data_IF_683224496668
#
_entry.id   IF_683224496668
#
_cell.length_a   1.000
_cell.length_b   1.000
_cell.length_c   1.000
_cell.angle_alpha   90.00
_cell.angle_beta   90.00
_cell.angle_gamma   90.00
#
_symmetry.space_group_name_H-M   'P 1'
#
loop_
_entity.id
_entity.type
_entity.pdbx_description
1 polymer ?
#
# COMPACT_ATOMS: atom_id res chain seq x y z
N UNK A 1 19.81 5.21 -9.21
CA UNK A 1 19.14 5.64 -8.15
C UNK A 1 17.50 6.06 -8.94
N UNK A 2 16.67 5.70 -7.61
CA UNK A 2 15.17 6.42 -7.83
C UNK A 2 15.11 8.14 -6.92
N UNK A 3 14.14 8.52 -7.48
CA UNK A 3 13.71 9.83 -6.91
C UNK A 3 12.49 9.16 -5.77
N UNK A 4 12.88 9.88 -4.81
CA UNK A 4 11.84 9.84 -3.70
C UNK A 4 10.90 11.03 -3.41
N UNK A 5 9.63 11.71 -3.18
CA UNK A 5 9.19 12.18 -2.75
C UNK A 5 8.37 12.23 -1.93
N UNK A 6 8.76 12.89 -0.71
CA UNK A 6 8.60 13.07 0.83
C UNK A 6 7.62 13.95 1.02
N UNK A 7 6.54 13.86 1.68
CA UNK A 7 5.40 14.49 2.88
C UNK A 7 6.68 15.35 3.84
N UNK A 8 6.60 16.77 4.30
CA UNK A 8 7.17 17.13 4.92
C UNK A 8 6.63 17.92 6.44
N UNK A 9 5.50 18.33 5.79
CA UNK A 9 4.50 18.81 6.90
C UNK A 9 4.30 18.03 7.63
N UNK A 10 4.24 17.21 8.34
CA UNK A 10 3.89 16.32 9.53
C UNK A 10 5.42 15.51 10.45
N UNK A 11 5.27 14.53 10.89
CA UNK A 11 6.26 14.41 11.46
C UNK A 11 7.03 13.94 11.03
N UNK A 12 8.70 13.56 10.96
CA UNK A 12 9.62 12.49 10.66
C UNK A 12 9.93 11.68 11.55
N UNK A 13 9.85 10.76 10.82
CA UNK A 13 10.63 9.89 11.09
C UNK A 13 12.33 9.64 10.51
N UNK A 14 13.32 9.22 11.06
CA UNK A 14 14.63 8.52 10.90
C UNK A 14 14.83 8.19 9.09
N UNK A 15 15.58 9.27 8.76
CA UNK A 15 16.05 8.83 7.15
C UNK A 15 17.51 9.28 6.31
N UNK A 16 18.18 8.60 6.54
CA UNK A 16 20.13 8.39 6.25
C UNK A 16 19.85 9.62 4.81
N UNK A 17 19.07 9.03 4.20
CA UNK A 17 18.78 9.60 2.63
C UNK A 17 18.06 11.25 2.91
N UNK A 18 17.98 11.59 3.84
CA UNK A 18 17.31 13.06 3.76
C UNK A 18 18.29 13.99 3.59
N UNK A 19 18.16 15.37 2.59
CA UNK A 19 18.87 15.96 2.87
C UNK A 19 19.05 16.83 3.95
N UNK A 20 20.44 17.24 4.77
CA UNK A 20 20.48 18.00 6.10
C UNK A 20 20.05 19.31 6.50
N UNK A 21 19.70 19.83 5.31
CA UNK A 21 19.22 21.35 5.39
C UNK A 21 18.23 21.47 5.47
N UNK A 22 17.00 20.79 5.88
CA UNK A 22 16.08 20.48 5.23
C UNK A 22 14.86 21.35 6.27
N UNK A 23 15.34 21.86 7.41
CA UNK A 23 15.07 23.00 8.90
C UNK A 23 14.09 23.83 8.08
N UNK A 24 14.17 24.67 6.90
CA UNK A 24 13.59 25.63 6.63
C UNK A 24 12.33 25.46 5.64
N UNK A 25 12.54 24.17 4.64
CA UNK A 25 11.37 23.73 4.40
C UNK A 25 10.58 22.73 4.88
N UNK A 26 10.52 22.44 6.13
CA UNK A 26 9.83 21.93 7.47
C UNK A 26 9.10 22.40 7.88
N UNK A 27 9.65 23.65 8.22
CA UNK A 27 9.04 24.78 8.67
C UNK A 27 8.11 25.57 7.77
N UNK A 28 8.58 26.21 6.83
CA UNK A 28 7.75 26.74 5.59
C UNK A 28 6.26 25.19 5.37
N UNK A 29 6.46 24.26 5.63
CA UNK A 29 5.33 23.57 4.98
C UNK A 29 4.33 23.19 6.29
N UNK A 30 4.98 23.11 7.29
CA UNK A 30 4.26 23.22 8.47
C UNK A 30 3.23 24.72 8.53
N UNK A 31 4.00 25.98 8.25
CA UNK A 31 3.44 27.01 8.43
C UNK A 31 1.87 27.13 7.08
N UNK A 32 2.56 26.68 6.14
CA UNK A 32 1.29 26.08 4.94
C UNK A 32 0.49 25.53 5.51
N UNK A 33 0.52 24.19 6.12
CA UNK A 33 -0.74 23.35 6.78
C UNK A 33 -1.49 23.67 7.85
N UNK A 34 -0.95 24.82 8.45
CA UNK A 34 -1.20 25.85 9.80
C UNK A 34 -2.25 26.51 8.97
N UNK A 35 -1.78 27.25 7.67
CA UNK A 35 -2.92 28.71 7.34
C UNK A 35 -4.28 28.12 6.66
N UNK A 36 -3.90 26.71 6.34
CA UNK A 36 -5.15 26.12 5.34
C UNK A 36 -6.42 25.34 6.49
N UNK A 37 -7.68 26.12 5.86
CA UNK A 37 -8.87 25.68 6.50
C UNK A 37 -8.77 24.31 6.34
N UNK A 38 -9.26 23.69 8.20
CA UNK A 38 -9.51 22.42 8.26
C UNK A 38 -10.81 22.13 7.56
N UNK A 39 -10.72 20.69 6.68
CA UNK A 39 -11.53 20.16 5.17
C UNK A 39 -12.33 19.69 6.09
N UNK A 40 -13.52 19.58 6.50
CA UNK A 40 -14.42 18.75 6.80
C UNK A 40 -14.76 16.66 6.25
N UNK A 41 -14.46 16.27 7.22
CA UNK A 41 -14.99 15.05 7.17
C UNK A 41 -16.34 14.54 6.10
N UNK A 42 -15.69 14.86 4.46
CA UNK A 42 -16.34 14.27 3.74
C UNK A 42 -15.94 13.14 3.33
N UNK A 43 -17.23 12.23 2.94
CA UNK A 43 -17.12 10.82 2.41
C UNK A 43 -16.15 10.85 1.10
N UNK A 44 -15.13 9.68 0.87
CA UNK A 44 -14.95 9.76 -0.10
C UNK A 44 -15.59 8.77 -1.18
N UNK A 45 -16.83 8.09 -1.09
CA UNK A 45 -17.53 7.30 -1.67
C UNK A 45 -18.64 7.97 -2.05
N UNK A 46 -18.60 7.72 -3.65
CA UNK A 46 -19.56 8.66 -4.46
C UNK A 46 -20.44 7.43 -4.90
N UNK A 47 -21.51 7.90 -5.49
CA UNK A 47 -22.52 6.85 -6.25
C UNK A 47 -22.18 6.47 -7.62
N UNK A 48 -22.22 5.52 -7.86
CA UNK A 48 -21.94 4.68 -9.23
C UNK A 48 -22.49 4.57 -10.14
N UNK A 49 -21.69 5.77 -11.15
CA UNK A 49 -22.76 5.98 -12.59
C UNK A 49 -23.07 4.46 -13.04
N UNK A 50 -24.09 4.20 -13.85
CA UNK A 50 -24.86 3.37 -14.55
C UNK A 50 -23.86 2.77 -15.47
N UNK A 51 -22.98 3.61 -15.83
CA UNK A 51 -21.93 3.33 -17.20
C UNK A 51 -21.03 2.57 -16.49
N UNK A 52 -20.76 1.98 -15.18
CA UNK A 52 -19.43 1.39 -14.79
C UNK A 52 -20.12 0.33 -13.62
N UNK A 53 -21.26 0.11 -13.52
CA UNK A 53 -22.04 -0.41 -12.65
C UNK A 53 -21.73 -1.77 -13.34
N UNK A 54 -21.84 -2.50 -14.37
CA UNK A 54 -21.63 -3.83 -15.07
C UNK A 54 -19.89 -3.35 -15.29
N UNK A 55 -19.25 -2.67 -15.18
CA UNK A 55 -17.74 -3.09 -15.13
C UNK A 55 -17.42 -3.51 -13.76
N UNK A 56 -17.60 -2.77 -12.61
CA UNK A 56 -17.80 -3.38 -11.64
C UNK A 56 -18.24 -4.37 -11.15
N UNK A 57 -19.56 -5.01 -10.99
CA UNK A 57 -19.83 -6.71 -11.22
C UNK A 57 -19.12 -7.75 -11.73
N UNK A 58 -18.31 -7.36 -13.08
CA UNK A 58 -17.44 -8.23 -13.90
C UNK A 58 -15.89 -8.43 -13.32
N UNK A 59 -15.59 -7.28 -12.84
CA UNK A 59 -14.23 -7.03 -11.78
C UNK A 59 -14.68 -7.72 -10.42
N UNK A 60 -15.91 -7.51 -9.50
CA UNK A 60 -15.91 -8.23 -8.46
C UNK A 60 -15.97 -9.91 -8.84
N UNK A 61 -16.51 -10.57 -10.13
CA UNK A 61 -15.84 -11.79 -9.99
C UNK A 61 -14.91 -12.45 -10.16
N UNK A 62 -13.68 -11.47 -10.73
CA UNK A 62 -12.18 -12.19 -10.81
C UNK A 62 -11.84 -12.74 -9.34
N UNK A 63 -11.15 -14.30 -9.36
CA UNK A 63 -10.54 -14.54 -8.72
C UNK A 63 -9.81 -14.56 -7.97
N UNK A 64 -8.55 -13.36 -8.54
CA UNK A 64 -7.45 -12.90 -8.27
C UNK A 64 -7.37 -11.59 -7.05
N UNK A 65 -9.12 -11.15 -7.34
CA UNK A 65 -9.32 -10.31 -6.39
C UNK A 65 -9.74 -10.67 -5.04
N UNK A 66 -11.00 -11.95 -5.32
CA UNK A 66 -11.29 -12.33 -4.14
C UNK A 66 -9.94 -13.20 -3.30
N UNK A 67 -8.82 -13.84 -4.00
CA UNK A 67 -7.92 -13.95 -2.83
C UNK A 67 -7.32 -13.12 -2.16
N UNK A 68 -7.06 -12.08 -3.22
CA UNK A 68 -5.66 -11.06 -2.59
C UNK A 68 -6.88 -10.24 -0.97
N UNK A 69 -8.47 -10.59 -1.48
CA UNK A 69 -9.11 -9.49 -0.16
C UNK A 69 -9.60 -10.71 0.66
N UNK A 70 -8.74 -11.55 0.79
CA UNK A 70 -9.56 -13.08 1.39
C UNK A 70 -9.67 -12.41 2.86
N UNK A 71 -11.03 -12.63 3.86
CA UNK A 71 -10.35 -12.24 5.29
C UNK A 71 -11.07 -10.97 5.55
N UNK A 72 -10.90 -10.24 4.29
CA UNK A 72 -11.64 -8.53 4.99
C UNK A 72 -13.04 -8.71 4.18
N UNK A 73 -13.69 -7.80 4.73
CA UNK A 73 -14.94 -6.94 5.02
C UNK A 73 -14.72 -6.41 3.73
N UNK A 74 -15.05 -6.60 1.95
CA UNK A 74 -14.53 -5.68 1.15
C UNK A 74 -15.89 -5.12 -0.04
N UNK A 75 -16.06 -4.74 -1.23
CA UNK A 75 -16.92 -4.45 -2.49
C UNK A 75 -15.94 -3.22 -3.33
N UNK A 76 -16.33 -3.41 -4.33
CA UNK A 76 -16.02 -2.25 -5.60
C UNK A 76 -16.89 -1.17 -5.43
N UNK A 77 -16.08 0.03 -5.42
CA UNK A 77 -16.90 1.15 -5.57
C UNK A 77 -16.10 2.34 -6.66
N UNK A 78 -16.57 3.48 -6.39
CA UNK A 78 -16.36 4.61 -6.97
C UNK A 78 -15.92 5.65 -6.00
N UNK A 79 -14.57 6.19 -6.25
CA UNK A 79 -14.27 7.17 -5.26
C UNK A 79 -13.62 8.21 -5.74
N UNK A 80 -13.32 9.41 -4.81
CA UNK A 80 -12.90 10.88 -5.18
C UNK A 80 -11.82 10.73 -4.42
N UNK A 81 -10.66 10.74 -4.71
CA UNK A 81 -9.12 10.44 -4.69
C UNK A 81 -8.44 12.12 -3.55
N UNK A 82 -9.71 12.97 -3.80
CA UNK A 82 -9.21 14.09 -3.12
C UNK A 82 -9.36 13.89 -1.63
N UNK A 83 -10.35 13.15 -1.32
CA UNK A 83 -11.00 13.07 0.11
C UNK A 83 -10.19 11.87 1.14
N UNK A 84 -8.94 11.45 0.19
CA UNK A 84 -8.38 9.94 0.84
C UNK A 84 -7.37 10.51 1.73
N UNK A 85 -7.21 9.56 2.55
CA UNK A 85 -6.30 9.99 3.60
C UNK A 85 -5.13 9.12 2.93
N UNK A 86 -3.53 9.86 3.26
CA UNK A 86 -2.38 9.25 3.07
C UNK A 86 -1.85 8.58 4.61
N UNK A 87 -1.48 7.33 4.69
CA UNK A 87 -0.58 6.80 5.63
C UNK A 87 1.11 6.69 5.10
N UNK A 88 1.44 6.31 3.64
CA UNK A 88 2.52 6.56 2.82
C UNK A 88 2.94 8.11 3.77
N UNK A 89 4.28 8.20 4.22
CA UNK A 89 4.88 9.08 4.43
C UNK A 89 5.90 9.70 2.73
N UNK A 90 6.05 8.67 2.09
CA UNK A 90 7.11 8.76 1.24
C UNK A 90 6.33 7.81 -0.14
N UNK A 91 6.81 8.07 -1.76
CA UNK A 91 6.53 7.54 -2.94
C UNK A 91 7.78 7.67 -4.06
N UNK A 92 8.27 6.39 -4.80
CA UNK A 92 9.23 6.54 -5.53
C UNK A 92 8.64 6.69 -6.73
N UNK A 93 9.38 7.85 -7.66
CA UNK A 93 8.82 8.58 -8.51
C UNK A 93 9.47 7.96 -9.68
N UNK A 94 10.25 6.56 -9.64
CA UNK A 94 10.49 6.10 -10.92
C UNK A 94 9.43 5.21 -11.65
N UNK A 95 8.74 4.74 -10.74
CA UNK A 95 7.33 4.36 -11.58
C UNK A 95 6.28 4.91 -12.28
N UNK A 96 6.26 6.56 -12.07
CA UNK A 96 5.93 7.59 -12.54
C UNK A 96 6.33 7.59 -14.40
N UNK A 97 7.45 7.16 -14.24
CA UNK A 97 7.95 7.70 -15.91
C UNK A 97 7.30 6.78 -16.66
N UNK A 98 7.06 5.67 -16.31
CA UNK A 98 6.80 4.36 -17.14
C UNK A 98 5.55 3.99 -17.24
N UNK A 99 4.56 5.42 -17.00
CA UNK A 99 3.09 4.83 -17.04
C UNK A 99 2.32 4.53 -18.22
N UNK A 100 1.05 4.14 -18.43
CA UNK A 100 0.14 4.42 -19.34
C UNK A 100 -0.02 5.74 -19.38
N UNK A 101 -0.83 6.18 -20.73
CA UNK A 101 -1.64 8.17 -20.65
C UNK A 101 -2.74 7.42 -20.03
N UNK A 102 -3.02 8.41 -19.14
CA UNK A 102 -3.95 8.68 -18.55
C UNK A 102 -5.40 9.05 -19.22
N UNK A 103 -6.48 7.93 -19.04
CA UNK A 103 -7.74 7.85 -19.79
C UNK A 103 -8.63 9.66 -19.40
N UNK A 104 -9.44 9.66 -20.76
CA UNK A 104 -10.38 10.85 -20.20
C UNK A 104 -11.14 10.32 -18.97
N UNK A 105 -11.52 10.90 -18.32
CA UNK A 105 -12.21 11.08 -16.75
C UNK A 105 -13.51 10.33 -17.06
N UNK A 106 -14.39 10.40 -18.40
CA UNK A 106 -15.36 9.62 -18.70
C UNK A 106 -15.16 8.15 -19.38
N UNK A 107 -13.96 8.07 -19.69
CA UNK A 107 -13.52 6.38 -19.72
C UNK A 107 -13.47 5.65 -18.63
N UNK A 108 -14.56 5.00 -18.49
CA UNK A 108 -14.73 4.44 -17.10
C UNK A 108 -13.99 2.74 -17.44
N UNK A 109 -14.11 2.36 -18.59
CA UNK A 109 -13.04 1.20 -19.07
C UNK A 109 -11.51 1.40 -18.57
N UNK A 110 -11.14 2.28 -18.85
CA UNK A 110 -9.51 2.86 -18.86
C UNK A 110 -9.45 3.18 -17.51
N UNK A 111 -9.90 3.86 -17.14
CA UNK A 111 -10.29 4.05 -15.25
C UNK A 111 -9.88 2.94 -14.57
N UNK A 112 -10.76 2.11 -15.04
CA UNK A 112 -10.80 0.14 -14.05
C UNK A 112 -9.52 -0.65 -14.61
N UNK A 113 -9.06 -0.30 -15.89
CA UNK A 113 -7.89 -0.77 -16.39
C UNK A 113 -6.52 -0.39 -15.61
N UNK A 114 -7.09 0.58 -15.29
CA UNK A 114 -5.50 1.34 -14.33
C UNK A 114 -5.70 0.98 -12.91
N UNK A 115 -6.52 1.28 -12.57
CA UNK A 115 -7.12 1.31 -11.16
C UNK A 115 -7.07 -0.84 -10.79
N UNK A 116 -7.89 -1.00 -11.23
CA UNK A 116 -8.11 -2.59 -11.42
C UNK A 116 -7.03 -3.47 -11.68
N UNK A 117 -6.35 -2.99 -12.10
CA UNK A 117 -5.31 -3.34 -13.19
C UNK A 117 -5.52 -5.22 -13.04
N UNK A 118 -4.93 -6.10 -14.45
CA UNK A 118 -4.51 -7.65 -14.09
C UNK A 118 -3.40 -7.86 -13.30
N UNK A 119 -3.14 -9.09 -12.42
CA UNK A 119 -2.26 -9.47 -11.90
C UNK A 119 -0.53 -9.10 -12.33
N UNK A 120 0.38 -8.58 -12.33
CA UNK A 120 2.10 -8.63 -13.00
C UNK A 120 2.38 -9.74 -12.27
N UNK A 121 3.01 -9.85 -13.38
CA UNK A 121 4.37 -11.25 -13.38
C UNK A 121 5.16 -10.91 -12.27
N UNK A 122 5.59 -10.99 -11.45
CA UNK A 122 6.47 -11.16 -9.90
C UNK A 122 7.37 -11.47 -11.20
N UNK A 123 8.63 -10.24 -11.12
CA UNK A 123 10.15 -10.91 -11.31
C UNK A 123 10.94 -11.03 -10.34
N UNK A 124 11.40 -11.76 -10.46
CA UNK A 124 12.38 -12.38 -9.40
C UNK A 124 13.95 -13.69 -9.86
N UNK A 125 15.09 -13.43 -8.73
CA UNK A 125 16.00 -14.23 -9.45
C UNK A 125 15.86 -15.70 -7.81
N UNK A 126 16.24 -16.85 -8.16
CA UNK A 126 16.39 -17.61 -6.86
C UNK A 126 17.57 -18.00 -6.78
N UNK A 127 17.98 -18.04 -5.88
CA UNK A 127 19.95 -19.11 -5.58
C UNK A 127 19.25 -20.11 -4.59
N UNK A 128 19.92 -21.53 -4.94
CA UNK A 128 19.49 -21.96 -3.90
C UNK A 128 21.15 -23.15 -3.51
N UNK A 129 21.15 -23.68 -2.22
CA UNK A 129 22.17 -24.32 -2.04
C UNK A 129 21.52 -25.51 -1.27
N UNK A 130 21.20 -26.98 -2.28
CA UNK A 130 20.37 -28.01 -1.68
C UNK A 130 21.81 -28.36 -0.17
N UNK A 131 22.63 -28.53 -0.04
CA UNK A 131 23.73 -28.64 0.88
C UNK A 131 23.75 -27.79 1.95
N UNK A 132 23.26 -26.43 2.04
CA UNK A 132 22.91 -25.32 2.98
C UNK A 132 21.40 -25.08 3.81
N UNK A 133 20.43 -26.16 2.79
CA UNK A 133 18.88 -25.79 2.78
C UNK A 133 18.54 -24.39 3.07
N UNK A 134 19.78 -23.90 2.16
CA UNK A 134 18.74 -22.13 2.20
C UNK A 134 18.43 -22.11 0.50
N UNK A 135 17.47 -20.96 0.34
CA UNK A 135 16.81 -20.24 -0.77
C UNK A 135 16.80 -19.48 -0.85
N UNK A 136 17.86 -18.48 -1.59
CA UNK A 136 17.65 -16.73 -1.55
C UNK A 136 16.83 -16.22 -3.05
N UNK A 137 15.72 -15.34 -2.90
CA UNK A 137 14.85 -14.75 -3.97
C UNK A 137 15.13 -13.24 -3.22
N UNK A 138 15.89 -12.77 -4.59
CA UNK A 138 16.26 -11.52 -5.35
C UNK A 138 15.07 -11.12 -5.84
N UNK A 139 14.43 -9.81 -5.74
CA UNK A 139 13.93 -9.17 -6.79
C UNK A 139 13.78 -7.42 -6.52
N UNK A 140 13.88 -6.61 -8.07
CA UNK A 140 14.08 -5.59 -7.87
C UNK A 140 12.39 -4.95 -7.21
N UNK A 141 11.42 -5.69 -7.20
CA UNK A 141 10.04 -5.27 -6.82
C UNK A 141 10.37 -4.99 -5.27
N UNK A 142 10.25 -3.92 -4.91
CA UNK A 142 10.19 -4.00 -2.70
C UNK A 142 8.78 -4.06 -2.23
N UNK A 143 7.79 -4.89 -3.29
CA UNK A 143 6.50 -5.24 -3.00
C UNK A 143 6.42 -7.08 -2.72
N UNK A 144 7.73 -7.59 -3.34
CA UNK A 144 7.87 -8.76 -3.61
C UNK A 144 7.76 -9.13 -1.29
N UNK A 145 6.64 -10.44 -1.76
CA UNK A 145 6.42 -11.06 -0.22
C UNK A 145 6.06 -12.57 -0.55
N UNK A 146 6.55 -13.10 0.52
CA UNK A 146 5.86 -14.47 0.32
C UNK A 146 5.24 -14.91 1.50
N UNK A 147 3.91 -15.28 1.03
CA UNK A 147 2.69 -15.59 1.61
C UNK A 147 2.04 -17.03 1.61
N UNK A 148 1.94 -17.62 2.92
CA UNK A 148 1.28 -18.88 2.74
C UNK A 148 0.27 -19.11 1.56
N UNK A 149 0.03 -20.00 1.82
CA UNK A 149 -1.43 -20.35 1.10
C UNK A 149 -2.19 -21.82 1.92
N UNK A 150 -3.42 -21.82 1.29
CA UNK A 150 -4.36 -22.81 1.90
C UNK A 150 -3.85 -24.32 0.74
N UNK A 151 -3.21 -24.00 -0.13
CA UNK A 151 -2.86 -24.92 -1.02
C UNK A 151 -1.18 -25.82 0.10
N UNK A 152 -1.63 -27.43 0.21
CA UNK A 152 -0.25 -28.04 0.83
C UNK A 152 0.45 -28.60 0.09
N UNK A 153 0.39 -28.81 -1.24
CA UNK A 153 1.71 -28.57 -2.22
C UNK A 153 2.28 -27.26 -2.68
N UNK A 154 1.94 -26.30 -2.23
CA UNK A 154 2.50 -24.76 -2.72
C UNK A 154 2.60 -24.21 -0.89
N UNK A 155 2.77 -24.39 -0.26
CA UNK A 155 2.34 -23.77 1.20
C UNK A 155 3.07 -22.54 1.15
N UNK A 156 3.91 -21.78 0.45
CA UNK A 156 4.10 -20.59 0.20
C UNK A 156 3.84 -20.54 -1.47
N UNK A 157 3.77 -18.75 -1.64
CA UNK A 157 3.58 -18.41 -2.94
C UNK A 157 4.28 -16.76 -2.81
N UNK A 158 5.40 -16.42 -4.11
CA UNK A 158 5.67 -15.50 -4.12
C UNK A 158 4.28 -14.41 -4.70
N UNK A 159 4.72 -13.27 -3.97
CA UNK A 159 3.17 -12.02 -4.41
C UNK A 159 4.17 -10.86 -4.57
N UNK A 160 3.96 -10.34 -5.38
CA UNK A 160 4.60 -9.16 -5.71
C UNK A 160 3.90 -7.67 -5.63
N UNK A 161 2.72 -7.76 -4.64
CA UNK A 161 1.90 -6.53 -4.47
C UNK A 161 0.63 -6.56 -4.63
N UNK A 162 -0.67 -5.72 -4.62
CA UNK A 162 -1.46 -5.79 -5.28
C UNK A 162 -1.60 -4.82 -6.48
N UNK A 163 -2.35 -5.81 -7.40
CA UNK A 163 -2.54 -4.81 -8.73
C UNK A 163 -3.94 -3.88 -8.34
N UNK A 164 -4.21 -3.71 -7.25
CA UNK A 164 -5.68 -3.21 -6.98
C UNK A 164 -5.32 -1.44 -6.48
N UNK A 165 -6.01 -0.71 -6.17
CA UNK A 165 -6.55 1.02 -5.84
C UNK A 165 -7.25 0.53 -4.83
N UNK A 166 -6.61 0.45 -3.39
CA UNK A 166 -7.15 -0.34 -2.36
C UNK A 166 -7.56 0.78 -1.73
N UNK A 167 -8.88 1.10 -0.90
CA UNK A 167 -9.13 2.39 0.02
C UNK A 167 -9.74 1.56 1.00
N UNK A 168 -9.45 1.91 2.54
CA UNK A 168 -9.55 1.36 3.34
C UNK A 168 -11.03 2.37 4.20
N UNK A 169 -11.83 1.80 4.48
CA UNK A 169 -12.67 2.82 6.16
C UNK A 169 -12.61 2.22 6.93
N UNK A 170 -11.94 3.63 8.02
CA UNK A 170 -11.61 3.07 9.61
C UNK A 170 -12.26 4.29 9.90
N UNK A 171 -12.45 4.32 11.46
CA UNK A 171 -13.44 5.67 12.01
C UNK A 171 -13.50 6.78 11.24
N UNK A 172 -14.49 6.36 10.58
CA UNK A 172 -14.73 7.97 9.82
C UNK A 172 -13.99 8.21 8.88
N UNK A 173 -12.74 7.55 8.29
CA UNK A 173 -11.94 7.81 7.22
C UNK A 173 -11.51 7.01 6.22
N UNK A 174 -11.25 7.75 5.02
CA UNK A 174 -11.50 7.06 4.15
C UNK A 174 -9.42 7.14 3.68
N UNK A 175 -8.93 6.33 3.72
CA UNK A 175 -7.39 6.00 3.72
C UNK A 175 -7.07 5.41 2.39
N UNK A 176 -6.23 5.89 1.75
CA UNK A 176 -5.74 5.35 0.41
C UNK A 176 -4.62 3.84 1.27
N UNK A 177 -5.04 2.42 0.81
CA UNK A 177 -4.54 1.44 1.71
C UNK A 177 -3.05 0.93 0.60
N UNK A 178 -3.94 1.16 -0.89
CA UNK A 178 -2.60 0.60 -1.62
C UNK A 178 -3.06 1.30 -3.43
N UNK A 179 -1.86 1.53 -4.07
CA UNK A 179 -2.35 2.34 -5.39
C UNK A 179 -1.61 4.10 -5.64
N UNK A 180 -0.78 4.35 -4.47
CA UNK A 180 -0.37 5.75 -4.63
C UNK A 180 -0.22 6.49 -5.82
N UNK A 181 0.71 5.33 -6.19
CA UNK A 181 1.63 5.67 -7.66
C UNK A 181 0.78 6.15 -8.64
N UNK A 182 -1.00 4.93 -8.81
CA UNK A 182 -2.05 5.33 -9.37
C UNK A 182 -2.60 6.35 -9.19
N UNK A 183 -3.31 6.30 -8.05
CA UNK A 183 -3.62 7.61 -7.51
C UNK A 183 -2.73 8.91 -8.11
N UNK A 184 -1.66 9.22 -7.71
CA UNK A 184 -1.06 9.81 -8.49
C UNK A 184 -1.02 10.52 -9.83
N UNK A 185 -0.65 9.19 -10.58
CA UNK A 185 -0.85 9.48 -11.62
C UNK A 185 -2.09 9.89 -12.23
N UNK A 186 -3.23 9.38 -11.97
CA UNK A 186 -4.53 10.06 -12.41
C UNK A 186 -5.19 11.54 -11.73
N UNK A 187 -4.60 12.01 -10.46
CA UNK A 187 -4.76 12.84 -10.03
C UNK A 187 -4.11 14.36 -10.76
N UNK A 188 -2.92 13.78 -11.54
CA UNK A 188 -1.57 14.67 -12.05
C UNK A 188 -2.38 15.05 -13.37
N UNK A 189 -3.52 14.14 -13.96
CA UNK A 189 -3.63 14.25 -15.05
C UNK A 189 -5.70 15.28 -14.85
N UNK A 190 -5.77 15.94 -13.44
CA UNK A 190 -6.96 16.19 -13.36
C UNK A 190 -8.06 14.75 -13.25
N UNK A 191 -8.18 13.81 -13.05
CA UNK A 191 -8.82 13.01 -13.20
C UNK A 191 -8.81 12.57 -11.57
N UNK A 192 -10.04 13.00 -10.79
CA UNK A 192 -10.01 12.90 -9.02
C UNK A 192 -11.12 11.58 -8.32
N UNK A 193 -12.31 11.26 -9.69
CA UNK A 193 -12.95 9.88 -9.56
C UNK A 193 -12.50 8.89 -10.01
N UNK A 194 -12.09 7.84 -9.03
CA UNK A 194 -11.96 6.21 -9.83
C UNK A 194 -12.14 5.13 -9.35
N UNK A 195 -12.55 4.01 -10.07
CA UNK A 195 -12.83 2.69 -9.29
C UNK A 195 -11.73 2.56 -8.58
N UNK A 196 -12.26 1.24 -7.26
CA UNK A 196 -11.45 1.53 -6.36
C UNK A 196 -12.36 -0.15 -5.24
N UNK A 197 -11.21 -0.49 -5.12
CA UNK A 197 -11.38 -1.68 -3.81
C UNK A 197 -11.75 -0.95 -2.56
N UNK A 198 -12.81 -0.91 -2.19
CA UNK A 198 -13.32 -0.72 -0.54
C UNK A 198 -13.29 -1.50 0.33
N UNK A 199 -12.61 -1.28 1.76
CA UNK A 199 -12.49 -2.20 2.74
C UNK A 199 -13.18 -1.44 3.88
N UNK A 200 -14.16 -2.39 4.40
CA UNK A 200 -14.63 -2.20 6.04
C UNK A 200 -13.47 -2.23 6.96
N UNK A 201 -12.56 -1.81 6.75
CA UNK A 201 -11.30 -2.13 8.53
C UNK A 201 -11.87 -1.55 9.60
N UNK A 202 -11.70 -3.28 10.03
CA UNK A 202 -12.11 -2.87 11.72
C UNK A 202 -10.51 -2.56 12.37
N UNK A 203 -9.35 -2.73 12.34
CA UNK A 203 -8.25 -2.78 12.43
C UNK A 203 -7.42 -1.84 12.14
N UNK A 204 -6.44 -1.24 12.32
CA UNK A 204 -4.95 -0.29 11.75
C UNK A 204 -3.98 -1.41 11.12
N UNK A 205 -4.34 -2.65 11.48
CA UNK A 205 -3.77 -3.60 10.92
C UNK A 205 -4.11 -3.95 9.43
N UNK A 206 -5.80 -3.62 9.55
CA UNK A 206 -6.08 -4.44 8.48
C UNK A 206 -6.08 -2.75 6.95
N UNK A 207 -6.38 -1.59 7.36
CA UNK A 207 -5.32 -0.32 6.93
C UNK A 207 -4.12 -0.45 6.24
N UNK A 208 -3.70 -1.20 6.81
CA UNK A 208 -2.05 -1.51 6.34
C UNK A 208 -1.06 -0.45 7.08
N UNK A 209 -1.59 0.68 7.96
CA UNK A 209 -0.87 1.41 8.49
C UNK A 209 0.22 1.21 9.86
N UNK A 210 1.00 0.10 9.49
CA UNK A 210 1.16 -0.58 11.07
C UNK A 210 3.26 -0.46 10.85
N UNK A 211 3.79 -0.07 9.80
CA UNK A 211 5.22 0.18 9.75
C UNK A 211 5.42 1.20 10.59
N UNK A 212 6.83 1.52 11.01
CA UNK A 212 7.30 2.72 11.71
C UNK A 212 7.27 4.23 10.95
N UNK A 213 8.01 3.99 8.91
CA UNK A 213 8.40 4.72 8.90
C UNK A 213 7.10 5.51 7.75
N UNK A 214 5.53 5.09 8.30
CA UNK A 214 4.66 5.47 8.00
C UNK A 214 4.02 6.54 9.15
N UNK A 215 2.93 7.14 8.42
CA UNK A 215 2.19 8.43 9.67
C UNK A 215 1.59 7.63 10.57
N UNK A 216 1.47 8.08 12.23
CA UNK A 216 1.39 7.58 13.56
C UNK A 216 0.04 7.78 13.58
N UNK A 217 -0.63 7.05 14.34
CA UNK A 217 -2.23 7.38 14.28
C UNK A 217 -2.82 8.58 14.51
N UNK A 218 -1.91 8.95 15.58
CA UNK A 218 -2.19 10.25 16.18
C UNK A 218 -2.18 11.44 14.91
N UNK A 219 -1.54 11.37 13.84
CA UNK A 219 -1.62 11.88 13.13
C UNK A 219 -2.41 11.72 11.48
N UNK A 220 -2.70 10.69 11.55
CA UNK A 220 -3.59 9.99 10.61
C UNK A 220 -5.28 10.56 11.07
N UNK A 221 -5.60 10.32 12.48
CA UNK A 221 -7.03 10.91 12.83
C UNK A 221 -6.70 12.33 13.69
N UNK A 222 -5.81 13.01 13.32
CA UNK A 222 -5.90 14.59 13.51
C UNK A 222 -6.69 15.08 12.64
N UNK A 223 -7.23 16.65 13.38
CA UNK A 223 -7.75 17.62 12.66
C UNK A 223 -7.38 17.95 10.86
N UNK A 224 -6.04 17.65 10.76
CA UNK A 224 -5.22 17.94 9.17
C UNK A 224 -4.51 16.20 9.19
N UNK A 225 -5.06 15.02 8.49
CA UNK A 225 -3.94 14.36 8.35
C UNK A 225 -3.26 14.51 6.45
N UNK A 226 -2.37 13.85 6.71
CA UNK A 226 -2.04 13.50 5.62
C UNK A 226 -2.99 13.59 4.17
N UNK A 227 -3.15 14.17 3.58
CA UNK A 227 -3.95 13.65 2.21
C UNK A 227 -3.10 12.71 0.96
N UNK A 228 -3.89 12.39 0.14
CA UNK A 228 -3.31 12.09 -1.00
C UNK A 228 -2.93 12.87 -2.23
N UNK A 229 -4.05 14.18 -2.00
CA UNK A 229 -3.28 15.54 -2.96
C UNK A 229 -2.35 16.15 -2.45
N UNK A 230 -1.89 15.64 -1.00
CA UNK A 230 -1.05 16.99 -0.63
C UNK A 230 0.84 16.48 -1.05
N UNK A 231 0.94 15.25 -1.91
CA UNK A 231 1.46 14.98 -3.14
C UNK A 231 2.28 15.31 -4.08
N UNK A 232 0.81 16.59 -4.53
CA UNK A 232 1.46 17.15 -5.62
C UNK A 232 1.63 18.62 -5.34
N UNK A 233 1.46 18.85 -3.49
CA UNK A 233 2.04 20.52 -3.30
C UNK A 233 3.52 20.26 -3.23
N UNK A 234 4.18 21.31 -4.41
CA UNK A 234 5.50 21.51 -4.19
C UNK A 234 5.63 21.99 -2.90
N UNK A 235 4.90 23.18 -1.81
CA UNK A 235 4.91 23.33 -0.69
C UNK A 235 5.32 22.50 0.28
N UNK A 236 4.70 21.49 0.43
CA UNK A 236 4.03 20.07 1.60
C UNK A 236 5.59 19.02 1.26
N UNK A 237 6.07 19.29 -0.36
CA UNK A 237 6.95 17.76 -0.09
C UNK A 237 8.45 18.19 -0.89
N UNK A 238 9.51 17.37 -0.14
CA UNK A 238 10.73 17.62 -0.72
C UNK A 238 11.20 16.44 -2.00
N UNK A 239 12.12 16.26 -2.85
CA UNK A 239 12.40 15.33 -3.75
C UNK A 239 13.71 15.13 -3.44
N UNK A 240 14.49 13.64 -3.24
CA UNK A 240 15.79 13.74 -3.06
C UNK A 240 15.87 12.23 -3.49
N UNK A 241 17.03 12.05 -3.96
CA UNK A 241 17.90 10.94 -4.87
C UNK A 241 18.07 9.38 -3.68
N UNK A 242 17.49 8.37 -3.67
CA UNK A 242 17.82 7.05 -2.65
C UNK A 242 18.64 6.27 -3.59
N UNK A 243 19.39 5.60 -2.92
CA UNK A 243 19.30 4.08 -3.75
C UNK A 243 18.31 3.29 -4.33
N UNK A 244 18.66 3.04 -5.19
CA UNK A 244 16.88 1.56 -5.48
C UNK A 244 17.31 0.24 -4.80
N UNK A 245 16.06 0.07 -3.92
CA UNK A 245 16.33 -0.84 -3.22
C UNK A 245 16.13 -2.48 -4.40
N UNK A 246 16.60 -3.58 -3.87
CA UNK A 246 16.63 -4.99 -4.12
C UNK A 246 16.06 -5.44 -2.97
N UNK A 247 15.01 -6.21 -2.77
CA UNK A 247 14.37 -6.93 -2.12
C UNK A 247 15.02 -8.61 -2.26
N UNK A 248 15.54 -9.02 -0.63
CA UNK A 248 16.04 -10.62 -0.72
C UNK A 248 15.13 -11.13 0.39
N UNK A 249 14.84 -12.28 -0.13
CA UNK A 249 13.84 -13.04 0.80
C UNK A 249 15.08 -14.27 1.03
N UNK A 250 15.40 -14.77 2.53
CA UNK A 250 16.23 -15.61 2.52
C UNK A 250 15.10 -17.00 3.08
N UNK A 251 15.49 -17.59 2.60
CA UNK A 251 14.32 -19.28 3.57
C UNK A 251 15.43 -19.91 3.99
N UNK A 252 15.71 -20.31 5.00
CA UNK A 252 16.41 -21.54 5.64
C UNK A 252 15.46 -22.89 6.58
N UNK A 253 15.57 -23.24 5.75
CA UNK A 253 14.94 -24.98 6.43
C UNK A 253 16.21 -25.63 7.30
N UNK A 254 15.16 -25.42 8.54
CA UNK A 254 16.13 -26.43 9.94
C UNK A 254 15.17 -27.96 10.04
N UNK A 255 16.09 -29.12 10.05
CA UNK A 255 15.35 -30.03 11.13
C UNK A 255 16.21 -30.32 12.38
N UNK A 256 14.91 -30.83 12.84
CA UNK A 256 15.27 -30.73 14.27
C UNK A 256 14.63 -31.71 15.15
N UNK A 257 15.26 -33.09 15.69
CA UNK A 257 14.25 -33.87 16.50
C UNK A 257 14.44 -33.58 17.83
N UNK A 258 13.39 -33.50 18.26
CA UNK A 258 13.07 -33.91 19.54
C UNK A 258 12.09 -34.69 20.12
N UNK A 259 13.08 -35.65 21.59
CA UNK A 259 12.64 -36.96 22.03
C UNK A 259 10.98 -36.47 22.27
N UNK A 260 10.12 -37.16 22.38
CA UNK A 260 8.99 -37.46 22.90
C UNK A 260 8.84 -37.27 24.45
N UNK A 261 8.90 -36.43 24.92
CA UNK A 261 8.76 -36.53 26.32
C UNK A 261 7.02 -37.38 26.86
N UNK A 262 7.01 -38.58 26.85
CA UNK A 262 5.91 -39.31 27.43
C UNK A 262 6.13 -38.65 29.15
N UNK A 263 4.63 -37.98 29.05
CA UNK A 263 4.41 -37.57 30.57
C UNK A 263 4.50 -38.33 31.45
N UNK A 264 5.85 -38.29 32.60
CA UNK A 264 5.99 -39.01 33.76
C UNK A 264 4.34 -38.57 34.81
N UNK A 265 4.16 -40.05 34.54
CA UNK A 265 2.64 -40.84 35.63
C UNK A 265 3.44 -40.14 37.16
N UNK A 266 2.69 -39.12 37.29
CA UNK A 266 3.06 -38.33 38.49
C UNK A 266 2.58 -39.53 39.86
N UNK A 267 3.83 -40.28 40.09
CA UNK A 267 3.68 -41.41 41.78
C UNK A 267 1.93 -40.54 42.38
N UNK A 268 1.24 -41.89 42.92
CA UNK A 268 0.08 -41.50 43.64
C UNK A 268 1.01 -42.29 45.01
N UNK A 269 0.47 -40.46 45.96
CA UNK A 269 1.23 -40.78 47.15
C UNK A 269 0.07 -41.80 48.06
N UNK A 270 1.06 -43.02 48.97
CA UNK A 270 0.68 -43.55 49.40
C UNK A 270 0.60 -43.25 51.15
#
# INVERSE_FOLDING_TARGET
MTTVRELIGWSLDENRHRPTNLQAHVAAARQTLASEPVHPLESALLEIPTALEDLLKAEATRPDLAEEMCGLDWSLGLIDLRHLVAFQRRLSLDQLSIQPVVPDPANWPGLTEVTLSQPRLVRYSSAGSIASGAVTITSPNPDLTLRPTADPEHPFRIHGGSPFLEVAHYRDRWILRDGYHRALLVLSAGVHQVPAVLIEARTIAEVGAIHPWFFSEDELFSPRPPRVTDFLSDALTIEYPRPRLHKTIRIHIEETFEPNATPSESGVPS
#
